data_IF_901455860775
#
_entry.id   IF_901455860775
#
_cell.length_a   1.000
_cell.length_b   1.000
_cell.length_c   1.000
_cell.angle_alpha   90.00
_cell.angle_beta   90.00
_cell.angle_gamma   90.00
#
_symmetry.space_group_name_H-M   'P 1'
#
loop_
_entity.id
_entity.type
_entity.pdbx_description
1 polymer ?
#
# COMPACT_ATOMS: atom_id res chain seq x y z
N UNK A 1 1.94 15.93 19.84
CA UNK A 1 1.91 14.77 19.06
C UNK A 1 0.62 14.79 18.36
N UNK A 2 0.49 13.86 17.07
CA UNK A 2 -0.42 14.18 16.20
C UNK A 2 -0.70 12.86 16.03
N UNK A 3 -2.34 13.31 15.53
CA UNK A 3 -3.31 11.12 15.34
C UNK A 3 -2.58 11.38 14.19
N UNK A 4 -2.33 10.10 13.71
CA UNK A 4 -2.63 9.21 12.46
C UNK A 4 -3.21 8.60 12.12
N UNK A 5 -3.36 8.66 11.19
CA UNK A 5 -4.60 7.47 10.25
C UNK A 5 -3.55 6.19 9.68
N UNK A 6 -3.34 4.57 9.91
CA UNK A 6 -2.68 4.15 9.28
C UNK A 6 -3.51 2.95 8.57
N UNK A 7 -3.38 2.74 7.43
CA UNK A 7 -3.66 1.37 7.00
C UNK A 7 -3.35 -0.01 8.05
N UNK A 8 -4.11 -0.92 8.25
CA UNK A 8 -3.80 -1.96 9.00
C UNK A 8 -4.58 -3.26 8.28
N UNK A 9 -3.42 -3.89 8.03
CA UNK A 9 -3.92 -5.46 6.93
C UNK A 9 -4.74 -6.44 8.17
N UNK A 10 -5.03 -6.97 7.56
CA UNK A 10 -5.41 -8.28 8.12
C UNK A 10 -5.29 -9.47 7.59
N UNK A 11 -4.30 -10.02 7.98
CA UNK A 11 -4.09 -11.53 7.22
C UNK A 11 -4.37 -12.61 8.27
N UNK A 12 -4.39 -14.08 7.58
CA UNK A 12 -4.22 -15.42 7.94
C UNK A 12 -3.06 -16.06 7.95
N UNK A 13 -2.24 -16.43 8.78
CA UNK A 13 -1.19 -17.29 8.69
C UNK A 13 -0.10 -16.32 7.93
N UNK A 14 -0.31 -15.62 7.46
CA UNK A 14 0.82 -14.69 6.42
C UNK A 14 1.38 -13.47 6.31
N UNK A 15 1.01 -12.65 7.30
CA UNK A 15 1.24 -11.43 7.73
C UNK A 15 2.65 -11.15 7.43
N UNK A 16 3.60 -12.04 8.01
CA UNK A 16 4.84 -11.98 8.04
C UNK A 16 5.52 -11.91 6.89
N UNK A 17 5.23 -12.66 5.81
CA UNK A 17 5.81 -12.81 4.14
C UNK A 17 4.71 -11.52 3.65
N UNK A 18 4.01 -11.08 3.53
CA UNK A 18 3.19 -9.71 3.10
C UNK A 18 3.77 -8.74 3.68
N UNK A 19 4.24 -8.74 5.22
CA UNK A 19 5.08 -7.13 5.52
C UNK A 19 6.51 -7.49 4.85
N UNK A 20 6.98 -8.32 5.08
CA UNK A 20 8.58 -8.33 4.02
C UNK A 20 8.38 -7.96 2.64
N UNK A 21 7.65 -8.75 2.05
CA UNK A 21 7.18 -8.20 0.36
C UNK A 21 7.22 -6.58 0.47
N UNK A 22 6.30 -6.19 1.10
CA UNK A 22 6.07 -4.58 1.43
C UNK A 22 7.12 -3.55 1.64
N UNK A 23 8.26 -4.39 2.68
CA UNK A 23 9.18 -3.62 3.24
C UNK A 23 10.44 -3.62 1.60
N UNK A 24 10.30 -5.18 0.99
CA UNK A 24 11.11 -4.86 -0.64
C UNK A 24 10.90 -3.91 -1.30
N UNK A 25 9.17 -3.56 -1.39
CA UNK A 25 8.55 -2.70 -2.21
C UNK A 25 9.38 -1.07 -1.77
N UNK A 26 8.89 -0.95 -0.63
CA UNK A 26 8.82 0.44 0.29
C UNK A 26 9.98 0.85 0.20
N UNK A 27 11.21 0.10 1.06
CA UNK A 27 12.00 0.11 2.13
C UNK A 27 11.64 0.44 3.60
N UNK A 28 12.45 1.48 4.26
CA UNK A 28 11.92 2.19 5.61
C UNK A 28 12.71 0.66 6.44
N UNK A 29 11.96 1.02 8.05
CA UNK A 29 11.79 0.14 8.80
C UNK A 29 10.77 -1.01 9.24
N UNK A 30 10.94 -2.24 8.81
CA UNK A 30 10.16 -3.09 9.55
C UNK A 30 10.11 -3.58 10.98
N UNK A 31 8.92 -3.52 11.90
CA UNK A 31 8.95 -4.33 12.77
C UNK A 31 8.02 -5.20 13.35
N UNK A 32 8.17 -6.38 14.33
CA UNK A 32 7.32 -7.67 13.95
C UNK A 32 7.10 -7.56 15.65
N UNK A 33 5.91 -7.90 16.10
CA UNK A 33 5.94 -8.77 17.29
C UNK A 33 5.37 -10.06 16.66
N UNK A 34 5.22 -11.24 17.96
CA UNK A 34 4.62 -12.38 17.64
C UNK A 34 3.49 -12.83 18.86
N UNK A 35 2.75 -13.69 18.82
CA UNK A 35 1.55 -13.90 20.21
C UNK A 35 2.31 -14.50 21.22
N UNK A 36 3.46 -15.41 20.73
CA UNK A 36 3.74 -15.98 21.72
C UNK A 36 5.09 -14.87 22.77
N UNK A 37 5.16 -14.11 22.25
CA UNK A 37 6.32 -12.77 22.66
C UNK A 37 5.55 -12.25 24.07
N UNK A 38 4.19 -12.25 23.54
CA UNK A 38 3.28 -11.13 24.29
C UNK A 38 2.33 -12.12 25.25
N UNK A 39 2.68 -13.11 25.12
CA UNK A 39 1.37 -14.45 25.88
C UNK A 39 0.03 -14.25 25.16
N UNK A 40 -0.18 -13.59 23.99
CA UNK A 40 -1.29 -12.85 23.74
C UNK A 40 -2.30 -14.75 23.04
N UNK A 41 -1.83 -15.35 22.92
CA UNK A 41 -2.75 -17.05 22.52
C UNK A 41 -2.15 -18.30 23.05
N UNK A 42 -3.00 -18.78 23.57
CA UNK A 42 -2.56 -20.31 23.80
C UNK A 42 -2.23 -21.46 23.08
N UNK A 43 -2.67 -21.23 22.20
CA UNK A 43 -2.61 -21.94 21.12
C UNK A 43 -1.35 -22.33 20.42
N UNK A 44 -0.73 -23.53 20.94
CA UNK A 44 0.84 -23.74 20.10
C UNK A 44 1.34 -23.29 18.69
N UNK A 45 0.07 -23.36 17.68
CA UNK A 45 0.57 -23.18 16.53
C UNK A 45 0.61 -21.77 16.21
N UNK A 46 0.29 -20.94 16.94
CA UNK A 46 -0.06 -19.08 17.14
C UNK A 46 0.77 -18.62 17.09
N UNK A 47 1.88 -19.14 18.51
CA UNK A 47 2.92 -18.60 18.44
C UNK A 47 4.18 -17.92 17.60
N UNK A 48 4.17 -18.47 16.75
CA UNK A 48 5.11 -17.70 15.83
C UNK A 48 4.12 -16.62 14.73
N UNK A 49 2.96 -16.46 14.70
CA UNK A 49 2.11 -15.61 14.06
C UNK A 49 2.32 -13.81 14.39
N UNK A 50 2.08 -13.37 13.78
CA UNK A 50 2.43 -11.83 13.84
C UNK A 50 1.40 -11.55 14.39
N UNK A 51 1.57 -11.10 15.60
CA UNK A 51 0.91 -10.08 16.32
C UNK A 51 0.56 -8.66 16.32
N UNK A 52 1.47 -8.02 15.79
CA UNK A 52 1.64 -6.83 15.01
C UNK A 52 2.91 -6.61 14.12
N UNK A 53 2.67 -5.73 13.10
CA UNK A 53 3.93 -5.59 12.50
C UNK A 53 3.33 -4.15 12.00
N UNK A 54 4.28 -3.62 11.47
CA UNK A 54 4.98 -1.88 11.35
C UNK A 54 5.85 -1.50 10.23
N UNK A 55 5.55 -1.13 9.35
CA UNK A 55 6.62 -0.49 8.14
C UNK A 55 6.65 0.74 8.24
N UNK A 56 7.42 1.50 8.58
CA UNK A 56 7.50 2.63 8.07
C UNK A 56 8.81 3.06 7.16
N UNK A 57 8.17 4.24 6.74
CA UNK A 57 9.89 4.70 5.58
C UNK A 57 10.03 6.53 6.25
N UNK A 58 11.61 6.74 6.05
CA UNK A 58 11.86 7.80 5.88
C UNK A 58 10.70 9.08 5.45
N UNK A 59 10.53 8.78 4.49
CA UNK A 59 9.21 9.65 3.88
C UNK A 59 7.92 9.76 4.21
N UNK A 60 7.42 9.11 5.06
CA UNK A 60 6.47 9.13 6.18
C UNK A 60 5.01 7.95 5.75
N UNK A 61 5.65 7.36 4.94
CA UNK A 61 4.91 5.69 4.28
C UNK A 61 4.98 5.18 5.76
N UNK A 62 3.66 4.86 5.87
CA UNK A 62 3.16 3.91 7.29
C UNK A 62 2.33 2.81 6.72
N UNK A 63 2.54 1.26 6.88
CA UNK A 63 2.04 0.17 6.73
C UNK A 63 1.89 -0.62 7.81
N UNK A 64 0.76 -1.41 8.52
CA UNK A 64 0.75 -2.35 9.37
C UNK A 64 -0.47 -3.61 9.11
N UNK A 65 0.10 -4.17 10.09
CA UNK A 65 -0.97 -5.69 9.88
C UNK A 65 -0.69 -6.65 10.56
N UNK A 66 -1.50 -7.82 10.69
CA UNK A 66 -1.25 -8.54 11.93
C UNK A 66 -2.29 -9.92 11.04
N UNK A 67 -1.56 -11.02 12.13
CA UNK A 67 -2.65 -12.02 11.54
C UNK A 67 -3.26 -12.42 12.42
N UNK A 68 -5.03 -12.74 12.30
CA UNK A 68 -6.22 -13.20 12.66
C UNK A 68 -6.36 -14.30 12.78
N UNK A 69 -6.12 -14.49 14.83
CA UNK A 69 -6.12 -15.66 15.53
C UNK A 69 -7.46 -16.17 14.80
N UNK A 70 -7.36 -18.35 15.20
CA UNK A 70 -7.77 -18.64 14.90
C UNK A 70 -9.25 -18.87 15.33
N UNK A 71 -9.33 -18.55 16.79
CA UNK A 71 -10.40 -18.13 17.34
C UNK A 71 -11.41 -17.02 16.67
N UNK A 72 -10.91 -15.85 15.96
CA UNK A 72 -11.57 -14.77 15.35
C UNK A 72 -12.08 -15.42 13.72
N UNK A 73 -13.24 -15.01 13.47
CA UNK A 73 -13.32 -15.08 11.54
C UNK A 73 -12.37 -14.16 10.74
N UNK A 74 -12.06 -14.73 9.71
CA UNK A 74 -11.60 -13.99 8.92
C UNK A 74 -12.38 -14.01 7.65
N UNK A 75 -12.55 -12.86 7.15
CA UNK A 75 -13.33 -12.33 5.91
C UNK A 75 -12.40 -11.76 4.99
N UNK A 76 -11.81 -11.69 3.96
CA UNK A 76 -11.10 -10.28 2.93
C UNK A 76 -12.29 -9.85 2.59
N UNK A 77 -12.18 -8.80 2.11
CA UNK A 77 -13.13 -7.62 1.73
C UNK A 77 -12.65 -7.33 0.64
N UNK A 78 -13.26 -6.21 -0.27
CA UNK A 78 -13.29 -5.10 -1.55
C UNK A 78 -13.49 -4.36 -1.20
N UNK A 79 -13.88 -3.92 -0.12
CA UNK A 79 -14.68 -2.04 -0.34
C UNK A 79 -13.69 -0.77 -0.30
N UNK A 80 -12.47 -1.46 0.24
CA UNK A 80 -11.24 -0.71 0.21
C UNK A 80 -10.02 -0.54 -0.53
N UNK A 81 -8.72 0.55 -0.79
CA UNK A 81 -8.04 0.31 -1.31
C UNK A 81 -6.90 1.07 -0.94
N UNK A 82 -5.47 0.98 -0.84
CA UNK A 82 -4.59 1.45 -0.25
C UNK A 82 -3.91 2.46 -1.22
N UNK A 83 -4.04 3.23 -0.84
CA UNK A 83 -3.66 4.81 -2.07
C UNK A 83 -2.03 5.45 -2.04
N UNK A 84 -1.26 5.27 -3.03
CA UNK A 84 0.23 5.79 -3.41
C UNK A 84 -0.41 7.36 -4.14
N UNK A 85 -0.34 8.20 -3.42
CA UNK A 85 -0.03 9.42 -4.44
C UNK A 85 1.48 10.47 -4.63
N UNK A 86 1.41 10.85 -5.65
CA UNK A 86 2.84 12.12 -5.38
C UNK A 86 2.67 12.80 -6.96
N UNK A 87 3.62 13.59 -6.89
CA UNK A 87 3.76 14.84 -7.91
C UNK A 87 4.57 13.76 -9.40
N UNK A 88 4.69 14.80 -10.37
CA UNK A 88 5.30 14.13 -11.28
C UNK A 88 7.02 14.29 -11.33
N UNK A 89 8.02 14.44 -10.53
CA UNK A 89 8.60 14.53 -9.99
C UNK A 89 9.15 13.05 -9.12
N UNK A 90 7.95 12.40 -8.73
CA UNK A 90 7.80 11.07 -7.98
C UNK A 90 7.44 10.28 -8.93
N UNK A 91 7.29 10.50 -10.72
CA UNK A 91 6.56 9.34 -11.34
C UNK A 91 7.81 7.93 -11.34
N UNK A 92 8.79 8.19 -11.15
CA UNK A 92 9.64 7.32 -11.61
C UNK A 92 9.74 5.87 -10.21
N UNK A 93 9.88 6.93 -9.32
CA UNK A 93 9.57 6.13 -7.83
C UNK A 93 8.53 5.50 -7.97
N UNK A 94 7.24 5.94 -8.01
CA UNK A 94 5.71 5.81 -8.20
C UNK A 94 5.33 4.67 -9.03
N UNK A 95 6.78 4.42 -10.32
CA UNK A 95 6.43 3.29 -11.51
C UNK A 95 6.86 2.16 -10.29
N UNK A 96 8.10 2.07 -10.38
CA UNK A 96 8.81 1.32 -9.29
C UNK A 96 7.70 0.52 -8.22
N UNK A 97 7.61 1.09 -7.58
CA UNK A 97 6.47 0.84 -6.77
C UNK A 97 4.87 0.23 -7.41
N UNK A 98 4.71 0.18 -8.60
CA UNK A 98 3.46 -0.24 -9.75
C UNK A 98 3.81 -1.73 -9.90
N UNK A 99 5.20 -1.84 -10.88
CA UNK A 99 5.92 -2.56 -10.96
C UNK A 99 6.33 -3.97 -9.84
N UNK A 100 6.21 -3.82 -9.00
CA UNK A 100 6.60 -4.58 -7.95
C UNK A 100 5.30 -5.32 -7.47
N UNK A 101 4.51 -4.09 -7.19
CA UNK A 101 2.81 -4.38 -7.09
C UNK A 101 1.89 -5.18 -7.60
N UNK A 102 1.89 -5.13 -9.30
CA UNK A 102 1.76 -5.70 -9.72
C UNK A 102 2.02 -7.26 -10.28
N UNK A 103 3.38 -7.56 -9.55
CA UNK A 103 4.40 -8.59 -10.31
C UNK A 103 3.40 -9.90 -9.12
N UNK A 104 2.99 -11.03 -9.77
CA UNK A 104 1.77 -11.93 -9.05
C UNK A 104 0.87 -12.05 -8.57
N UNK A 105 0.24 -10.37 -8.71
CA UNK A 105 -1.11 -10.09 -8.27
C UNK A 105 -1.74 -9.61 -9.82
N UNK A 106 -2.67 -9.23 -9.36
CA UNK A 106 -3.58 -8.78 -10.91
C UNK A 106 -3.95 -7.04 -11.02
N UNK A 107 -3.68 -6.92 -11.92
CA UNK A 107 -3.90 -5.23 -12.86
C UNK A 107 -5.67 -5.25 -12.84
N UNK A 108 -6.29 -4.34 -12.36
CA UNK A 108 -7.70 -3.84 -12.71
C UNK A 108 -8.09 -2.65 -13.32
N UNK A 109 -7.15 -1.90 -12.99
CA UNK A 109 -7.15 -0.79 -14.45
C UNK A 109 -5.45 -0.40 -14.73
N UNK A 110 -4.99 -0.21 -15.84
CA UNK A 110 -3.89 -0.19 -16.13
C UNK A 110 -3.40 1.30 -15.74
N UNK A 111 -1.75 1.42 -15.29
CA UNK A 111 -1.40 2.72 -14.51
C UNK A 111 -1.28 3.79 -16.27
N UNK A 112 -2.05 4.11 -16.73
CA UNK A 112 -2.31 4.88 -17.79
C UNK A 112 -3.01 6.61 -17.27
N UNK A 113 -2.48 7.52 -18.55
CA UNK A 113 -3.09 8.93 -18.11
C UNK A 113 -4.46 8.90 -18.07
N UNK A 114 -5.26 9.32 -17.42
CA UNK A 114 -6.76 10.09 -17.08
C UNK A 114 -6.74 11.01 -17.85
N UNK A 115 -8.25 10.91 -18.09
CA UNK A 115 -8.76 11.84 -18.60
C UNK A 115 -8.58 13.20 -17.81
N UNK A 116 -8.02 13.57 -16.80
CA UNK A 116 -7.98 14.57 -16.12
C UNK A 116 -6.69 15.23 -15.94
N UNK A 117 -5.69 14.37 -16.50
CA UNK A 117 -4.24 15.07 -16.65
C UNK A 117 -3.15 13.74 -15.86
N UNK A 118 -3.62 13.18 -14.76
CA UNK A 118 -3.06 12.15 -14.18
C UNK A 118 -2.51 10.93 -14.51
N UNK A 119 -1.59 10.38 -14.40
CA UNK A 119 -1.52 8.98 -14.49
C UNK A 119 -2.39 7.97 -12.90
N UNK A 120 -3.36 7.22 -13.70
CA UNK A 120 -4.20 6.52 -12.61
C UNK A 120 -3.91 4.96 -12.78
N UNK A 121 -3.79 4.13 -11.69
CA UNK A 121 -3.93 2.50 -11.81
C UNK A 121 -4.34 2.23 -10.96
N UNK A 122 -4.87 0.54 -11.15
CA UNK A 122 -5.69 0.49 -9.91
C UNK A 122 -4.92 -1.64 -10.10
N UNK A 123 -4.58 -2.09 -9.11
CA UNK A 123 -4.36 -3.56 -8.82
C UNK A 123 -4.67 -3.82 -7.66
N UNK A 124 -4.42 -5.22 -7.79
CA UNK A 124 -4.49 -6.37 -6.26
C UNK A 124 -3.48 -7.26 -6.28
N UNK A 125 -2.67 -6.67 -5.17
CA UNK A 125 -1.51 -7.64 -5.20
C UNK A 125 -1.68 -9.25 -5.00
N UNK A 126 -0.29 -10.13 -4.74
CA UNK A 126 -0.76 -11.43 -4.61
C UNK A 126 -1.01 -11.92 -3.48
N UNK A 127 -0.70 -11.11 -2.06
CA UNK A 127 -1.61 -11.38 -0.99
C UNK A 127 -2.87 -10.89 -0.42
N UNK A 128 -3.40 -10.42 -1.88
CA UNK A 128 -5.04 -9.84 -2.11
C UNK A 128 -4.94 -8.69 -1.57
N UNK A 129 -4.51 -7.60 -1.41
CA UNK A 129 -4.72 -6.40 -1.10
C UNK A 129 -4.42 -5.34 -2.55
N UNK A 130 -5.68 -4.42 -2.55
CA UNK A 130 -5.90 -3.46 -3.47
C UNK A 130 -4.98 -2.53 -3.12
N UNK A 131 -5.07 -1.92 -4.29
CA UNK A 131 -3.91 -1.02 -4.01
C UNK A 131 -4.06 0.40 -5.37
N UNK A 132 -4.07 1.27 -5.19
CA UNK A 132 -4.09 2.70 -6.18
C UNK A 132 -2.92 3.26 -6.50
N UNK A 133 -2.88 3.83 -7.46
CA UNK A 133 -1.19 4.37 -7.82
C UNK A 133 -1.83 5.63 -8.67
N UNK A 134 -1.76 6.85 -8.19
CA UNK A 134 -1.65 8.45 -8.63
C UNK A 134 -0.78 9.47 -8.88
N UNK A 135 0.17 9.74 -10.20
CA UNK A 135 0.50 10.24 -10.47
C UNK A 135 0.22 11.43 -10.93
N UNK A 136 0.68 13.11 -10.71
CA UNK A 136 -0.09 13.95 -10.34
C UNK A 136 0.60 14.32 -11.81
N UNK A 137 -0.28 14.96 -12.91
CA UNK A 137 0.28 15.42 -14.22
C UNK A 137 1.41 16.39 -14.13
N UNK A 138 2.23 16.70 -15.06
CA UNK A 138 3.24 17.72 -15.48
C UNK A 138 2.44 18.94 -15.05
N UNK A 139 3.36 20.08 -14.06
CA UNK A 139 2.85 21.21 -14.01
C UNK A 139 2.15 22.10 -14.99
N UNK A 140 1.28 23.18 -15.22
CA UNK A 140 0.86 23.69 -15.99
C UNK A 140 1.74 25.03 -16.28
N UNK A 141 2.46 24.95 -17.20
CA UNK A 141 3.63 26.15 -17.85
C UNK A 141 4.48 25.33 -17.97
N UNK A 142 4.69 24.19 -17.88
CA UNK A 142 6.17 23.64 -17.85
C UNK A 142 6.12 22.60 -18.96
N UNK A 143 5.31 22.88 -19.75
CA UNK A 143 5.05 22.72 -21.69
C UNK A 143 5.04 23.97 -22.43
N UNK A 144 5.29 24.24 -23.27
CA UNK A 144 4.75 25.68 -24.08
C UNK A 144 3.55 25.81 -24.28
N UNK A 145 3.13 24.78 -24.87
CA UNK A 145 2.20 23.98 -25.58
C UNK A 145 0.89 23.49 -24.82
N UNK A 146 0.73 23.08 -23.71
CA UNK A 146 -0.44 22.93 -22.80
C UNK A 146 -1.47 24.16 -22.85
N UNK A 147 -2.82 23.56 -23.64
CA UNK A 147 -4.26 24.03 -23.46
C UNK A 147 -4.06 24.91 -22.11
N UNK A 148 -4.62 26.14 -21.99
CA UNK A 148 -5.12 26.76 -20.79
C UNK A 148 -6.19 26.29 -20.28
N UNK A 149 -6.08 26.08 -18.97
CA UNK A 149 -7.53 25.23 -18.53
C UNK A 149 -7.26 23.91 -18.09
N UNK A 150 -6.32 23.09 -18.15
CA UNK A 150 -6.34 21.68 -17.75
C UNK A 150 -5.71 21.50 -16.73
N UNK A 151 -5.64 22.50 -16.17
CA UNK A 151 -4.54 22.08 -15.05
C UNK A 151 -5.85 21.64 -13.76
N UNK A 152 -6.18 20.77 -13.45
CA UNK A 152 -7.46 20.48 -12.38
C UNK A 152 -6.29 19.64 -11.63
N UNK A 153 -5.38 19.99 -10.13
CA UNK A 153 -5.16 18.89 -9.53
C UNK A 153 -6.20 18.63 -8.51
N UNK A 154 -7.37 17.84 -9.14
CA UNK A 154 -8.48 17.64 -7.90
C UNK A 154 -8.08 15.99 -8.28
N UNK A 155 -7.24 15.60 -7.22
CA UNK A 155 -6.93 13.92 -6.49
C UNK A 155 -8.34 13.88 -6.25
N UNK A 156 -8.50 12.11 -6.68
CA UNK A 156 -9.55 11.64 -6.10
C UNK A 156 -9.33 11.40 -4.56
#
# INVERSE_FOLDING_TARGET
MSIRLNPYLGFRDNAKEAMEYYHSIFGGELTRSTFGEYHASEDPDEQNKTMHAALTTPTGLSLMAADTPNSMDFTPGNNYSVSLSGESDEATELRGYWDKLVDGGSVTMPLEVAPWGDSFGMCVDKYGVAWMVNIAGAPAGVTADAPAGTASSDTL
#
